data_IF_210941257803
#
_entry.id   IF_210941257803
#
_cell.length_a   1.000
_cell.length_b   1.000
_cell.length_c   1.000
_cell.angle_alpha   90.00
_cell.angle_beta   90.00
_cell.angle_gamma   90.00
#
_symmetry.space_group_name_H-M   'P 1'
#
loop_
_entity.id
_entity.type
_entity.pdbx_description
1 polymer ?
#
# COMPACT_ATOMS: atom_id res chain seq x y z
N UNK A 1 34.35 -1.34 -1.20
CA UNK A 1 34.01 -2.75 -1.85
C UNK A 1 32.68 -3.08 -2.51
N UNK A 2 32.38 -4.47 -2.85
CA UNK A 2 31.16 -4.18 -3.90
C UNK A 2 29.91 -4.13 -2.46
N UNK A 3 30.10 -4.39 -1.58
CA UNK A 3 29.32 -4.49 -0.18
C UNK A 3 29.20 -3.17 0.42
N UNK A 4 30.07 -2.71 0.34
CA UNK A 4 29.59 -0.85 0.82
C UNK A 4 28.61 -0.55 -0.40
N UNK A 5 29.23 -0.36 -1.93
CA UNK A 5 28.45 0.13 -2.72
C UNK A 5 26.74 -0.21 -2.56
N UNK A 6 26.44 -1.42 -2.23
CA UNK A 6 25.20 -1.90 -2.24
C UNK A 6 25.03 -1.49 -1.27
N UNK A 7 25.35 -1.03 0.31
CA UNK A 7 24.91 -0.78 1.12
C UNK A 7 24.50 0.88 0.99
N UNK A 8 25.67 1.51 0.61
CA UNK A 8 25.64 2.77 0.29
C UNK A 8 24.03 3.02 -1.08
N UNK A 9 24.13 2.12 -1.60
CA UNK A 9 22.67 2.57 -2.43
C UNK A 9 21.35 2.23 -1.99
N UNK A 10 21.80 1.12 -1.25
CA UNK A 10 20.52 0.96 0.17
C UNK A 10 19.79 2.40 0.56
N UNK A 11 20.88 2.79 1.33
CA UNK A 11 20.35 3.80 2.20
C UNK A 11 20.52 4.94 1.14
N UNK A 12 20.90 5.21 0.35
CA UNK A 12 20.18 6.24 -0.97
C UNK A 12 18.84 6.03 -1.31
N UNK A 13 18.75 4.97 -1.60
CA UNK A 13 17.50 4.63 -1.98
C UNK A 13 16.11 4.72 -0.82
N UNK A 14 16.65 4.74 -0.42
CA UNK A 14 15.86 5.11 1.37
C UNK A 14 15.57 6.53 1.47
N UNK A 15 16.61 7.59 1.26
CA UNK A 15 16.91 8.55 1.65
C UNK A 15 16.07 9.23 0.09
N UNK A 16 15.99 8.81 -0.84
CA UNK A 16 15.31 9.24 -1.68
C UNK A 16 14.03 9.21 -1.92
N UNK A 17 13.45 7.95 -0.96
CA UNK A 17 11.79 7.73 -0.82
C UNK A 17 11.93 8.57 0.57
N UNK A 18 12.85 9.25 1.57
CA UNK A 18 12.14 9.82 2.51
C UNK A 18 11.36 11.06 2.26
N UNK A 19 12.67 11.58 0.97
CA UNK A 19 12.98 12.83 0.76
C UNK A 19 11.37 13.21 -0.34
N UNK A 20 11.59 12.21 -1.14
CA UNK A 20 10.23 12.00 -2.41
C UNK A 20 8.74 11.79 -2.54
N UNK A 21 8.41 10.95 -0.93
CA UNK A 21 7.17 10.78 -0.52
C UNK A 21 6.59 12.08 -0.30
N UNK A 22 4.87 12.47 -0.94
CA UNK A 22 4.44 13.64 -0.91
C UNK A 22 2.96 12.91 -0.09
N UNK A 23 3.00 13.49 1.18
CA UNK A 23 1.76 14.18 1.94
C UNK A 23 0.46 14.45 1.47
N UNK A 24 -0.25 14.10 0.83
CA UNK A 24 -1.67 14.67 0.12
C UNK A 24 -2.40 14.67 1.26
N UNK A 25 -2.50 14.73 2.38
CA UNK A 25 -3.94 14.90 3.24
C UNK A 25 -2.73 14.19 4.73
N UNK A 26 -3.62 15.52 5.30
CA UNK A 26 -3.73 14.91 7.31
C UNK A 26 -4.52 15.31 8.37
N UNK A 27 -5.71 14.64 8.19
CA UNK A 27 -6.43 15.60 8.68
C UNK A 27 -6.91 14.89 10.15
N UNK A 28 -6.96 15.76 11.24
CA UNK A 28 -7.46 14.73 12.70
C UNK A 28 -6.18 14.90 13.30
N UNK A 29 -4.99 15.07 12.80
CA UNK A 29 -3.74 14.92 12.89
C UNK A 29 -3.34 13.01 12.83
N UNK A 30 -4.02 12.91 11.83
CA UNK A 30 -3.91 10.73 11.94
C UNK A 30 -2.38 10.37 11.67
N UNK A 31 -1.72 11.21 11.33
CA UNK A 31 -0.44 11.32 11.81
C UNK A 31 0.31 12.10 12.11
N UNK A 32 1.42 11.82 12.77
CA UNK A 32 2.03 10.34 12.96
C UNK A 32 0.88 9.35 14.02
N UNK A 33 1.54 8.32 13.37
CA UNK A 33 1.54 7.21 13.80
C UNK A 33 2.43 7.17 15.60
N UNK A 34 1.33 6.22 16.89
CA UNK A 34 2.01 6.21 17.92
C UNK A 34 3.02 5.04 17.39
N UNK A 35 4.25 5.20 18.05
CA UNK A 35 5.36 4.46 18.46
C UNK A 35 5.20 2.63 18.06
N UNK A 36 3.76 2.39 18.63
CA UNK A 36 3.50 0.97 19.41
C UNK A 36 2.17 0.55 18.65
N UNK A 37 1.53 1.22 17.72
CA UNK A 37 0.53 1.38 17.15
C UNK A 37 0.18 -0.18 16.28
N UNK A 38 -1.02 -0.28 16.37
CA UNK A 38 -1.45 -2.34 15.98
C UNK A 38 -2.07 -1.38 15.22
N UNK A 39 -2.06 -1.94 14.23
CA UNK A 39 -2.74 -1.35 12.47
C UNK A 39 -3.24 -3.13 11.75
N UNK A 40 -4.49 -2.43 10.96
CA UNK A 40 -4.82 -3.67 9.75
C UNK A 40 -4.09 -2.80 8.84
N UNK A 41 -3.70 -3.72 7.84
CA UNK A 41 -3.05 -3.16 6.45
C UNK A 41 -4.19 -4.06 5.38
N UNK A 42 -4.90 -3.05 4.50
CA UNK A 42 -5.93 -3.65 3.67
C UNK A 42 -5.53 -3.73 2.19
N UNK A 43 -5.89 -4.35 1.70
CA UNK A 43 -5.43 -4.74 0.35
C UNK A 43 -4.42 -5.33 -0.26
N UNK A 44 -4.83 -6.11 -1.15
CA UNK A 44 -3.81 -7.27 -1.92
C UNK A 44 -2.70 -6.67 -2.31
N UNK A 45 -2.63 -5.28 -2.32
CA UNK A 45 -1.74 -4.17 -2.99
C UNK A 45 -0.45 -4.19 -1.50
N UNK A 46 -1.06 -4.51 -0.21
CA UNK A 46 -0.14 -4.28 0.94
C UNK A 46 0.81 -5.10 1.14
N UNK A 47 0.80 -6.40 0.46
CA UNK A 47 1.53 -7.26 0.87
C UNK A 47 1.96 -7.71 -0.70
N UNK A 48 1.90 -6.77 -2.02
CA UNK A 48 2.49 -7.18 -3.10
C UNK A 48 2.65 -5.58 -3.50
N UNK A 49 3.81 -5.16 -3.21
CA UNK A 49 4.09 -3.42 -3.64
C UNK A 49 4.47 -3.71 -4.91
N UNK A 50 4.74 -2.45 -5.37
CA UNK A 50 5.48 -1.81 -6.51
C UNK A 50 6.25 -1.68 -5.50
N UNK A 51 7.46 -2.47 -6.59
CA UNK A 51 8.68 -2.04 -6.00
C UNK A 51 9.68 -1.21 -6.87
N UNK A 52 9.24 -1.68 -8.27
CA UNK A 52 9.83 -0.66 -9.17
C UNK A 52 9.01 -1.53 -10.57
N UNK A 53 9.32 -0.67 -11.48
CA UNK A 53 8.80 -0.94 -12.49
C UNK A 53 8.68 -2.56 -13.55
N UNK A 54 7.97 -2.46 -14.80
CA UNK A 54 8.14 -3.51 -15.52
C UNK A 54 9.03 -3.36 -16.38
N UNK A 55 9.78 -4.14 -17.57
CA UNK A 55 10.75 -4.03 -18.36
C UNK A 55 12.32 -4.03 -17.71
N UNK A 56 12.80 -2.74 -18.51
CA UNK A 56 14.15 -2.49 -17.98
C UNK A 56 14.14 -1.84 -16.59
N UNK A 57 12.79 -1.18 -16.13
CA UNK A 57 13.03 -0.35 -14.77
C UNK A 57 12.35 -1.92 -13.82
N UNK A 58 12.88 -2.97 -14.11
CA UNK A 58 11.75 -3.92 -13.09
C UNK A 58 13.52 -4.32 -12.40
N UNK A 59 13.11 -4.62 -10.72
CA UNK A 59 14.06 -4.70 -9.72
C UNK A 59 13.74 -6.34 -9.23
N UNK A 60 14.60 -6.96 -8.86
CA UNK A 60 14.44 -7.85 -7.84
C UNK A 60 14.01 -7.49 -6.26
N UNK A 61 13.20 -7.31 -6.34
CA UNK A 61 12.71 -7.22 -4.58
C UNK A 61 12.38 -8.46 -3.65
N UNK A 62 13.11 -9.77 -4.14
CA UNK A 62 13.54 -10.95 -3.32
C UNK A 62 13.54 -10.23 -1.87
N UNK A 63 14.77 -9.95 -1.78
CA UNK A 63 15.22 -9.24 -0.65
C UNK A 63 14.48 -7.99 0.08
N UNK A 64 13.62 -7.30 -0.60
CA UNK A 64 13.30 -5.92 0.21
C UNK A 64 12.38 -6.75 1.33
N UNK A 65 12.71 -5.44 2.34
CA UNK A 65 11.45 -5.53 3.02
C UNK A 65 9.96 -5.40 2.46
N UNK A 66 8.85 -5.99 3.45
CA UNK A 66 7.33 -5.76 3.03
C UNK A 66 6.99 -4.90 3.61
N UNK A 67 5.64 -3.95 3.48
CA UNK A 67 4.91 -2.75 4.27
C UNK A 67 5.04 -3.63 5.71
N UNK A 68 4.94 -4.64 6.14
CA UNK A 68 4.75 -5.40 7.21
C UNK A 68 6.63 -5.49 8.06
N UNK A 69 7.25 -6.11 7.37
CA UNK A 69 8.46 -5.77 7.80
C UNK A 69 9.14 -4.38 8.25
N UNK A 70 8.97 -3.61 7.25
CA UNK A 70 9.43 -2.08 7.60
C UNK A 70 8.31 -1.66 8.92
N UNK A 71 7.10 -1.68 8.88
CA UNK A 71 5.98 -1.30 10.01
C UNK A 71 6.97 -1.76 11.31
N UNK A 72 7.05 -3.20 11.53
CA UNK A 72 7.86 -3.92 12.79
C UNK A 72 9.18 -3.33 13.12
N UNK A 73 10.07 -2.90 12.06
CA UNK A 73 10.94 -2.26 12.23
C UNK A 73 11.12 -0.77 13.35
N UNK A 74 10.27 -0.36 13.16
CA UNK A 74 9.87 0.80 13.79
C UNK A 74 8.89 0.69 14.91
N UNK A 75 8.37 0.01 15.36
CA UNK A 75 7.79 -0.65 16.52
C UNK A 75 6.35 -1.02 16.03
N UNK A 76 5.55 -0.54 15.11
CA UNK A 76 4.62 -1.22 14.42
C UNK A 76 3.92 -2.41 14.54
N UNK A 77 3.10 -2.89 15.46
CA UNK A 77 2.26 -3.98 15.23
C UNK A 77 1.25 -4.55 13.68
N UNK A 78 1.53 -5.11 13.11
CA UNK A 78 0.68 -5.49 12.12
C UNK A 78 -0.35 -6.44 12.34
N UNK A 79 -1.43 -6.81 12.04
CA UNK A 79 -2.69 -7.85 12.04
C UNK A 79 -2.46 -8.73 11.30
N UNK A 80 -1.85 -9.93 11.88
CA UNK A 80 -1.12 -11.20 11.14
C UNK A 80 -2.30 -11.89 10.42
N UNK A 81 -3.65 -12.09 11.35
CA UNK A 81 -4.47 -12.56 10.30
C UNK A 81 -4.80 -11.82 9.35
N UNK A 82 -4.67 -10.55 9.36
CA UNK A 82 -5.56 -10.15 7.78
C UNK A 82 -4.23 -10.35 7.20
N UNK A 83 -3.01 -9.97 7.46
CA UNK A 83 -1.93 -10.44 6.44
C UNK A 83 -2.03 -12.19 5.91
N UNK A 84 -2.01 -12.65 6.39
CA UNK A 84 -2.17 -14.14 6.16
C UNK A 84 -3.25 -14.61 4.93
N UNK A 85 -4.44 -13.66 5.54
CA UNK A 85 -5.41 -13.84 4.30
C UNK A 85 -5.18 -13.59 2.73
N UNK A 86 -4.40 -12.04 3.04
CA UNK A 86 -3.65 -12.03 1.54
C UNK A 86 -2.23 -13.02 0.67
N UNK A 87 -1.69 -13.32 2.07
CA UNK A 87 -0.51 -14.50 1.46
C UNK A 87 -0.73 -15.31 1.52
N UNK A 88 -1.36 -16.30 2.21
CA UNK A 88 -1.39 -17.19 1.99
C UNK A 88 -3.21 -18.06 2.47
N UNK A 89 -3.96 -17.26 2.61
CA UNK A 89 -5.20 -17.59 2.83
C UNK A 89 -6.20 -16.81 1.16
N UNK A 90 -7.58 -16.84 1.59
CA UNK A 90 -8.45 -16.37 0.57
C UNK A 90 -8.12 -15.60 -0.98
N UNK A 91 -7.49 -14.24 0.12
CA UNK A 91 -7.30 -13.46 -0.53
C UNK A 91 -6.10 -13.75 -1.67
N UNK A 92 -5.14 -14.37 -1.39
CA UNK A 92 -3.38 -14.81 -2.04
C UNK A 92 -4.09 -14.84 -3.30
N UNK A 93 -5.05 -15.53 -3.80
CA UNK A 93 -5.02 -15.56 -5.91
C UNK A 93 -5.54 -14.52 -6.34
N UNK A 94 -5.71 -12.93 -5.73
CA UNK A 94 -6.11 -11.87 -5.91
C UNK A 94 -4.88 -10.85 -6.18
N UNK A 95 -3.53 -11.52 -6.30
CA UNK A 95 -2.65 -10.31 -6.47
C UNK A 95 -2.29 -10.16 -7.82
N UNK A 96 -1.38 -9.33 -7.81
CA UNK A 96 -1.37 -8.64 -9.49
C UNK A 96 -0.45 -9.64 -10.32
N UNK A 97 -0.75 -9.98 -11.31
CA UNK A 97 -0.49 -10.94 -12.70
C UNK A 97 0.64 -10.07 -13.22
N UNK A 98 2.02 -10.54 -13.05
CA UNK A 98 2.57 -10.13 -14.16
C UNK A 98 2.61 -10.59 -15.62
N UNK A 99 1.62 -9.30 -16.35
CA UNK A 99 1.78 -10.18 -18.14
C UNK A 99 2.76 -9.20 -18.96
N UNK A 100 3.77 -10.61 -19.45
CA UNK A 100 4.29 -10.89 -20.37
C UNK A 100 5.47 -10.01 -21.10
N UNK A 101 5.27 -9.30 -22.01
CA UNK A 101 6.73 -8.58 -22.53
C UNK A 101 6.85 -7.35 -22.39
N UNK A 102 8.08 -6.45 -22.61
CA UNK A 102 8.27 -5.11 -22.13
C UNK A 102 6.73 -4.18 -22.99
N UNK A 103 6.78 -4.57 -24.16
CA UNK A 103 5.45 -4.01 -24.83
C UNK A 103 4.49 -4.08 -24.41
N UNK A 104 3.86 -4.92 -23.33
CA UNK A 104 2.77 -5.19 -22.54
C UNK A 104 2.60 -5.36 -21.45
N UNK A 105 3.37 -4.95 -20.60
CA UNK A 105 3.97 -5.22 -19.22
C UNK A 105 3.41 -4.50 -18.45
N UNK A 106 1.89 -3.83 -18.53
CA UNK A 106 0.80 -2.92 -17.16
C UNK A 106 0.52 -4.53 -16.71
N UNK A 107 0.46 -4.31 -15.38
CA UNK A 107 0.15 -5.31 -14.27
C UNK A 107 -1.27 -4.48 -13.99
N UNK A 108 -2.63 -5.54 -14.12
CA UNK A 108 -3.75 -5.24 -13.71
C UNK A 108 -3.65 -5.75 -11.98
N UNK A 109 -4.26 -4.33 -11.60
CA UNK A 109 -4.47 -4.38 -9.73
C UNK A 109 -6.03 -5.22 -9.87
N UNK A 110 -5.79 -6.39 -9.07
CA UNK A 110 -7.08 -7.21 -8.89
C UNK A 110 -7.14 -7.17 -7.31
N UNK A 111 -7.94 -6.35 -6.99
CA UNK A 111 -8.42 -6.16 -5.63
C UNK A 111 -9.43 -7.67 -5.31
N UNK A 112 -9.24 -7.74 -3.93
CA UNK A 112 -9.88 -9.14 -3.43
C UNK A 112 -11.78 -8.50 -3.14
N UNK A 113 -12.62 -9.18 -3.80
CA UNK A 113 -14.46 -8.71 -3.58
C UNK A 113 -14.36 -8.83 -1.82
N UNK A 114 -15.34 -8.09 -1.13
CA UNK A 114 -15.32 -8.30 0.08
C UNK A 114 -15.79 -9.37 0.70
N UNK A 115 -16.78 -10.10 -0.16
CA UNK A 115 -17.63 -11.13 -0.12
C UNK A 115 -16.46 -12.61 0.19
N UNK A 116 -15.38 -12.60 -0.19
CA UNK A 116 -14.42 -13.74 0.04
C UNK A 116 -13.57 -12.91 1.42
N UNK A 117 -13.94 -11.73 2.12
CA UNK A 117 -13.05 -11.78 3.73
C UNK A 117 -14.49 -12.09 4.55
N UNK A 118 -13.40 -13.53 4.99
CA UNK A 118 -14.16 -14.45 6.41
C UNK A 118 -14.24 -13.30 7.71
N UNK A 119 -15.71 -14.09 8.19
CA UNK A 119 -15.84 -13.31 9.42
C UNK A 119 -14.71 -12.95 10.47
N UNK A 120 -13.38 -14.56 10.60
CA UNK A 120 -12.42 -14.36 11.31
C UNK A 120 -11.34 -13.24 11.40
N UNK A 121 -11.57 -12.69 9.89
CA UNK A 121 -10.38 -11.65 9.62
C UNK A 121 -11.26 -10.50 9.49
N UNK A 122 -12.50 -9.90 9.53
CA UNK A 122 -12.92 -9.66 9.91
C UNK A 122 -12.90 -8.88 10.90
N UNK A 123 -13.10 -9.99 11.95
CA UNK A 123 -13.22 -9.67 13.18
C UNK A 123 -11.77 -9.66 14.13
N UNK A 124 -10.49 -9.70 13.53
CA UNK A 124 -9.22 -9.58 14.01
C UNK A 124 -9.24 -8.20 13.99
N UNK A 125 -9.79 -7.22 13.40
CA UNK A 125 -9.31 -6.16 12.54
C UNK A 125 -9.14 -5.46 14.24
N UNK A 126 -10.24 -5.79 14.92
CA UNK A 126 -10.81 -5.28 16.29
C UNK A 126 -9.69 -4.49 17.48
N UNK A 127 -8.54 -5.81 17.31
CA UNK A 127 -7.77 -6.10 18.09
C UNK A 127 -6.28 -5.09 17.52
N UNK A 128 -6.30 -4.79 16.20
CA UNK A 128 -5.42 -4.02 15.34
C UNK A 128 -6.13 -2.86 14.65
N UNK A 129 -6.72 -2.00 15.30
CA UNK A 129 -7.84 -0.38 14.42
C UNK A 129 -7.09 0.73 15.06
N UNK A 130 -6.04 0.53 15.75
CA UNK A 130 -5.40 1.63 15.86
C UNK A 130 -5.37 2.76 14.50
N UNK A 131 -4.86 2.15 13.30
CA UNK A 131 -4.92 2.37 11.81
C UNK A 131 -6.00 1.75 10.98
N UNK A 132 -6.07 1.82 9.89
CA UNK A 132 -6.42 0.89 8.79
C UNK A 132 -5.50 1.67 7.57
N UNK A 133 -4.46 0.86 7.19
CA UNK A 133 -3.47 1.46 6.18
C UNK A 133 -3.81 0.78 5.14
N UNK A 134 -4.52 1.63 4.07
CA UNK A 134 -4.98 1.09 2.40
C UNK A 134 -4.12 1.29 1.75
N UNK A 135 -3.24 -0.06 0.57
CA UNK A 135 -2.49 -0.04 -0.57
C UNK A 135 -3.27 0.48 -1.28
N UNK A 136 -3.06 1.08 -2.09
CA UNK A 136 -3.51 1.64 -3.67
C UNK A 136 -2.38 1.47 -4.61
N UNK A 137 -2.21 0.61 -5.63
CA UNK A 137 -1.14 0.52 -6.51
C UNK A 137 -1.96 0.31 -7.81
N UNK A 138 -0.81 1.01 -8.99
CA UNK A 138 -1.15 0.74 -10.51
C UNK A 138 0.46 1.01 -11.27
N UNK A 139 0.75 0.04 -12.18
CA UNK A 139 1.57 -0.31 -12.88
C UNK A 139 1.74 -0.28 -14.28
N UNK A 140 2.51 0.76 -15.03
CA UNK A 140 2.12 0.81 -15.96
C UNK A 140 3.74 0.33 -16.77
N UNK A 141 3.70 -0.55 -17.72
CA UNK A 141 4.65 -0.99 -18.49
C UNK A 141 5.30 0.00 -19.72
N UNK A 142 6.57 -0.44 -19.74
CA UNK A 142 7.22 0.42 -20.85
C UNK A 142 6.91 0.02 -21.88
N UNK A 143 6.36 1.07 -22.88
CA UNK A 143 5.77 1.16 -24.43
C UNK A 143 4.56 0.49 -23.98
N UNK A 144 3.72 0.49 -23.19
CA UNK A 144 2.29 0.51 -22.83
C UNK A 144 1.41 1.51 -21.40
N UNK A 145 0.90 2.23 -21.79
CA UNK A 145 0.14 2.81 -21.05
C UNK A 145 -1.04 2.46 -20.49
N UNK A 146 -1.37 2.65 -18.93
CA UNK A 146 -2.68 2.40 -18.40
C UNK A 146 -3.90 2.51 -19.02
N UNK A 147 -5.06 1.91 -19.45
CA UNK A 147 -6.25 2.13 -20.26
C UNK A 147 -6.87 3.21 -19.22
N UNK A 148 -7.69 3.63 -19.75
CA UNK A 148 -8.53 4.95 -19.13
C UNK A 148 -9.77 4.59 -20.13
N UNK A 149 -10.20 3.59 -20.85
CA UNK A 149 -10.99 3.41 -21.65
C UNK A 149 -12.48 2.51 -21.09
N UNK A 150 -13.07 1.64 -21.04
CA UNK A 150 -13.72 0.69 -20.38
C UNK A 150 -13.29 0.17 -19.02
N UNK A 151 -12.13 0.03 -19.15
CA UNK A 151 -11.62 0.00 -18.14
C UNK A 151 -10.53 0.84 -17.63
N UNK A 152 -11.37 1.57 -16.64
CA UNK A 152 -10.07 3.25 -15.96
C UNK A 152 -9.11 2.67 -15.28
N UNK A 153 -8.00 2.23 -14.93
CA UNK A 153 -7.13 2.04 -14.31
C UNK A 153 -6.55 3.61 -13.92
N UNK A 154 -7.23 4.80 -14.01
CA UNK A 154 -6.89 5.69 -13.10
C UNK A 154 -7.78 6.19 -12.30
N UNK A 155 -8.71 5.57 -12.13
CA UNK A 155 -9.91 5.17 -11.14
C UNK A 155 -9.44 3.76 -10.41
N UNK A 156 -10.22 4.09 -8.91
CA UNK A 156 -10.87 3.18 -8.16
C UNK A 156 -11.43 2.38 -9.07
N UNK A 157 -11.15 0.57 -9.00
CA UNK A 157 -12.56 -0.41 -9.26
C UNK A 157 -13.50 -0.45 -8.22
N UNK A 158 -14.14 -1.36 -8.62
CA UNK A 158 -15.31 -1.73 -7.87
C UNK A 158 -14.90 -2.46 -6.45
N UNK A 159 -14.10 -3.32 -6.52
CA UNK A 159 -13.42 -4.13 -5.33
C UNK A 159 -12.94 -3.08 -4.25
N UNK A 160 -11.57 -2.21 -4.56
CA UNK A 160 -11.54 -1.02 -4.26
C UNK A 160 -12.32 -0.44 -3.69
N UNK A 161 -13.33 0.47 -3.99
CA UNK A 161 -14.59 0.60 -3.50
C UNK A 161 -15.05 0.10 -2.64
N UNK A 162 -15.54 -1.20 -2.06
CA UNK A 162 -16.36 -1.96 -1.72
C UNK A 162 -15.48 -2.10 -0.16
N UNK A 163 -14.06 -1.96 -0.63
CA UNK A 163 -13.00 -2.44 0.14
C UNK A 163 -13.02 -0.91 0.95
N UNK A 164 -13.01 -0.07 0.27
CA UNK A 164 -12.69 1.71 1.07
C UNK A 164 -14.04 1.86 2.14
N UNK A 165 -15.27 1.57 1.47
CA UNK A 165 -16.43 1.69 2.02
C UNK A 165 -16.88 1.02 3.34
N UNK A 166 -15.94 -0.45 3.71
CA UNK A 166 -16.48 -1.51 4.14
C UNK A 166 -15.07 -0.66 5.58
N UNK A 167 -13.92 -0.44 4.91
CA UNK A 167 -13.28 0.15 6.52
C UNK A 167 -13.84 1.28 7.11
N UNK A 168 -14.31 2.33 6.37
CA UNK A 168 -15.26 3.41 6.62
C UNK A 168 -16.32 2.97 7.42
N UNK A 169 -16.95 1.65 7.15
CA UNK A 169 -17.90 1.34 8.65
C UNK A 169 -17.42 0.81 9.49
N UNK A 170 -16.77 0.08 9.83
CA UNK A 170 -15.65 -0.49 10.55
C UNK A 170 -15.19 0.86 11.32
N UNK A 171 -14.50 2.04 10.62
CA UNK A 171 -14.37 3.17 11.63
C UNK A 171 -15.87 3.43 11.91
N UNK A 172 -16.42 4.07 11.39
CA UNK A 172 -17.74 4.28 11.98
C UNK A 172 -18.37 3.69 13.11
N UNK A 173 -18.17 2.36 13.27
CA UNK A 173 -18.45 1.47 14.50
C UNK A 173 -17.21 1.34 15.40
N UNK A 174 -16.40 2.42 15.55
CA UNK A 174 -15.29 2.57 16.49
C UNK A 174 -14.12 0.54 16.00
N UNK A 175 -14.23 0.15 15.69
CA UNK A 175 -13.39 -1.13 15.12
C UNK A 175 -12.49 -0.52 14.68
N UNK A 176 -12.06 0.82 14.17
CA UNK A 176 -10.50 1.55 13.43
C UNK A 176 -10.93 2.37 13.72
N UNK A 177 -9.82 3.46 14.62
CA UNK A 177 -9.33 4.84 15.13
C UNK A 177 -10.00 5.60 13.67
N UNK A 178 -8.52 5.43 12.48
CA UNK A 178 -8.45 6.22 11.38
C UNK A 178 -8.23 5.24 10.64
N UNK A 179 -8.07 5.90 9.19
CA UNK A 179 -8.00 5.35 7.57
C UNK A 179 -6.98 5.84 7.26
N UNK A 180 -5.65 5.39 6.56
CA UNK A 180 -4.71 6.28 6.00
C UNK A 180 -4.27 5.30 4.96
N UNK A 181 -4.20 5.59 3.54
CA UNK A 181 -4.26 6.00 2.62
C UNK A 181 -2.73 5.67 1.78
N UNK A 182 -1.77 4.81 1.25
CA UNK A 182 -0.86 4.50 0.68
C UNK A 182 -0.75 4.70 -1.00
N UNK A 183 -0.35 5.75 -1.33
CA UNK A 183 -0.28 5.23 -2.92
C UNK A 183 0.80 5.11 -3.61
N UNK A 184 1.24 3.68 -4.02
CA UNK A 184 2.16 3.17 -4.48
C UNK A 184 2.01 2.91 -5.48
N UNK A 185 2.15 3.92 -6.66
CA UNK A 185 1.93 3.85 -8.01
C UNK A 185 3.05 4.89 -8.63
N UNK A 186 4.24 4.87 -9.58
CA UNK A 186 4.58 6.09 -10.48
C UNK A 186 3.74 6.64 -11.28
N UNK A 187 2.86 5.93 -11.75
CA UNK A 187 1.77 6.26 -12.66
C UNK A 187 0.74 6.95 -11.96
N UNK A 188 -0.23 7.56 -12.53
CA UNK A 188 -1.38 8.45 -12.52
C UNK A 188 -2.09 7.71 -11.81
N UNK A 189 -2.97 8.11 -10.85
CA UNK A 189 -4.16 7.86 -10.07
C UNK A 189 -5.13 8.83 -10.14
N UNK A 190 -6.35 8.76 -10.38
CA UNK A 190 -7.18 9.87 -10.07
C UNK A 190 -7.64 9.96 -8.09
N UNK A 191 -7.31 11.30 -7.57
CA UNK A 191 -7.07 11.09 -5.74
C UNK A 191 -8.38 11.92 -5.71
N UNK A 192 -9.62 12.06 -6.44
CA UNK A 192 -10.46 12.77 -5.47
C UNK A 192 -11.70 11.88 -4.78
N UNK A 193 -11.55 10.76 -4.65
CA UNK A 193 -11.78 9.73 -3.79
C UNK A 193 -11.51 10.08 -2.68
N UNK A 194 -10.47 10.58 -2.52
CA UNK A 194 -9.81 10.94 -0.77
C UNK A 194 -10.61 12.26 -0.10
N UNK A 195 -11.58 12.80 -1.08
CA UNK A 195 -12.33 14.20 -0.17
C UNK A 195 -13.78 13.15 -0.42
N UNK A 196 -13.85 12.27 -0.69
CA UNK A 196 -15.44 11.51 -0.27
C UNK A 196 -15.55 11.21 0.68
N UNK A 197 -16.75 11.61 1.16
CA UNK A 197 -16.45 11.54 2.76
C UNK A 197 -17.89 9.99 2.88
N UNK A 198 -17.69 9.31 2.02
CA UNK A 198 -18.37 7.63 1.85
C UNK A 198 -17.20 6.94 2.56
N UNK A 199 -16.09 7.04 2.12
CA UNK A 199 -14.15 6.25 2.67
C UNK A 199 -13.79 6.79 4.25
N UNK A 200 -14.28 8.23 4.39
CA UNK A 200 -13.63 9.07 5.91
C UNK A 200 -12.54 8.49 5.79
N UNK A 201 -11.80 9.01 4.45
CA UNK A 201 -9.92 8.55 4.79
C UNK A 201 -9.46 10.31 5.81
N UNK A 202 -8.70 9.65 6.59
CA UNK A 202 -7.85 10.83 7.19
C UNK A 202 -6.83 11.44 6.45
N UNK A 203 -5.52 10.63 6.46
CA UNK A 203 -4.47 10.75 5.85
C UNK A 203 -4.13 9.98 4.49
N UNK A 204 -3.71 10.73 3.50
CA UNK A 204 -2.82 10.04 2.33
C UNK A 204 -1.35 10.27 2.00
N UNK A 205 -0.71 9.57 1.72
CA UNK A 205 0.54 9.43 1.56
C UNK A 205 1.10 8.96 -0.15
N UNK A 206 1.58 9.39 -1.13
CA UNK A 206 1.62 9.65 -2.41
C UNK A 206 3.54 8.69 -2.10
N UNK A 207 3.70 7.40 -2.26
CA UNK A 207 4.84 6.88 -2.30
C UNK A 207 5.43 6.32 -3.69
N UNK A 208 5.04 6.66 -4.84
CA UNK A 208 5.37 5.70 -5.55
C UNK A 208 5.64 4.47 -6.14
N UNK A 209 7.29 3.98 -6.91
CA UNK A 209 7.50 2.85 -6.81
C UNK A 209 8.32 3.04 -5.71
N UNK A 210 8.76 2.08 -4.80
CA UNK A 210 9.52 2.59 -3.67
C UNK A 210 10.97 1.94 -3.68
N UNK A 211 11.07 1.63 -4.66
CA UNK A 211 12.64 1.01 -4.66
C UNK A 211 12.86 -0.09 -3.56
N UNK A 212 13.75 -1.11 -3.28
CA UNK A 212 14.25 -1.90 -2.85
C UNK A 212 14.24 -1.75 -1.58
N UNK A 213 14.67 -0.23 -0.85
CA UNK A 213 14.60 0.42 0.32
C UNK A 213 13.82 0.97 1.03
N UNK A 214 12.67 1.82 0.04
CA UNK A 214 12.04 2.79 0.37
C UNK A 214 11.18 2.55 1.19
N UNK A 215 10.48 1.53 1.33
CA UNK A 215 9.30 1.06 2.13
C UNK A 215 9.59 1.56 3.50
N UNK A 216 11.02 1.31 4.02
CA UNK A 216 11.73 1.55 5.40
C UNK A 216 11.46 3.10 5.49
N UNK A 217 11.39 4.22 4.76
CA UNK A 217 11.84 5.59 4.89
C UNK A 217 9.61 5.75 5.19
N UNK A 218 9.00 5.07 4.63
CA UNK A 218 7.89 5.15 4.54
C UNK A 218 7.26 4.74 6.08
N UNK A 219 7.62 3.93 6.39
CA UNK A 219 7.39 3.44 7.60
C UNK A 219 8.05 4.24 8.92
N UNK A 220 9.12 4.69 8.44
CA UNK A 220 9.54 6.25 9.64
C UNK A 220 8.56 7.45 9.14
N UNK A 221 8.24 8.16 8.47
CA UNK A 221 7.18 8.93 7.97
C UNK A 221 5.98 8.93 8.56
N UNK A 222 5.42 7.71 8.33
CA UNK A 222 4.21 7.25 9.13
C UNK A 222 3.95 6.87 10.67
N UNK A 223 5.33 7.15 11.09
CA UNK A 223 5.56 7.27 12.98
C UNK A 223 6.26 8.62 13.31
N UNK A 224 6.43 9.50 12.51
CA UNK A 224 6.82 10.66 12.75
C UNK A 224 8.60 10.75 12.55
N UNK A 225 8.92 9.74 12.40
CA UNK A 225 10.81 9.56 12.95
C UNK A 225 11.27 10.48 11.58
N UNK A 226 10.86 10.37 10.21
CA UNK A 226 11.37 11.90 9.26
C UNK A 226 10.14 12.14 9.12
N UNK A 227 10.37 13.77 8.42
CA UNK A 227 9.43 14.79 7.74
C UNK A 227 9.45 15.08 6.95
#
# INVERSE_FOLDING_TARGET
>A
SAEEMVDYGLALTQQVEAEGAALLMNNNNALPLAADAKVSTFSSSSVNLVYGGTGSGNIDASTADTLRTALEKVGVTVNPTLWDFYTVGAGKDYARSKSGTVAKSSEVTAEVPWDVYTDEVKDSVAQYGDAAIVTLSRVGGEGADLSYGEVNYLALDENEKAMLQNVAEMKKNGIVKKTIVLINSANALQVDFLKNNEYDIDAALWIGDVGISGINAVAEILTGKVN
#
